data_IF_924646852637
#
_entry.id   IF_924646852637
#
_cell.length_a   1.000
_cell.length_b   1.000
_cell.length_c   1.000
_cell.angle_alpha   90.00
_cell.angle_beta   90.00
_cell.angle_gamma   90.00
#
_symmetry.space_group_name_H-M   'P 1'
#
loop_
_entity.id
_entity.type
_entity.pdbx_description
1 polymer ?
#
# COMPACT_ATOMS: atom_id res chain seq x y z
N UNK A 1 -39.45 81.19 -31.38
CA UNK A 1 -38.72 79.80 -31.87
C UNK A 1 -37.97 79.16 -31.15
N UNK A 2 -38.03 78.34 -30.18
CA UNK A 2 -37.59 77.26 -29.38
C UNK A 2 -36.72 76.55 -30.07
N UNK A 3 -35.46 76.39 -29.64
CA UNK A 3 -34.44 75.55 -29.94
C UNK A 3 -34.17 73.97 -28.81
N UNK A 4 -34.69 73.45 -29.33
CA UNK A 4 -34.95 71.84 -28.86
C UNK A 4 -33.36 71.51 -28.26
N UNK A 5 -32.54 71.00 -27.11
CA UNK A 5 -31.21 70.97 -26.99
C UNK A 5 -31.80 69.41 -27.37
N UNK A 6 -30.61 68.26 -28.35
CA UNK A 6 -30.67 67.51 -28.42
C UNK A 6 -29.67 66.38 -27.33
N UNK A 7 -30.63 65.33 -26.57
CA UNK A 7 -29.63 64.93 -25.76
C UNK A 7 -28.14 63.57 -26.06
N UNK A 8 -27.00 63.97 -25.03
CA UNK A 8 -26.24 63.74 -25.69
C UNK A 8 -26.34 62.03 -24.84
N UNK A 9 -25.97 60.79 -25.83
CA UNK A 9 -25.82 59.47 -25.21
C UNK A 9 -24.87 59.07 -24.79
N UNK A 10 -25.03 58.84 -22.85
CA UNK A 10 -24.49 58.45 -21.86
C UNK A 10 -23.57 57.21 -22.38
N UNK A 11 -22.56 56.85 -22.92
CA UNK A 11 -21.96 55.44 -22.49
C UNK A 11 -22.00 54.78 -21.35
N UNK A 12 -22.46 54.59 -20.95
CA UNK A 12 -21.85 53.54 -19.51
C UNK A 12 -21.44 52.37 -20.19
N UNK A 13 -19.56 52.19 -19.83
CA UNK A 13 -18.78 51.08 -19.69
C UNK A 13 -19.14 50.50 -18.54
N UNK A 14 -19.78 49.02 -18.54
CA UNK A 14 -19.79 48.36 -17.49
C UNK A 14 -18.41 47.45 -17.57
N UNK A 15 -17.41 48.27 -16.53
CA UNK A 15 -16.22 47.08 -16.20
C UNK A 15 -16.56 45.77 -15.22
N UNK A 16 -16.82 44.96 -15.81
CA UNK A 16 -16.93 43.91 -15.16
C UNK A 16 -15.48 43.25 -14.93
N UNK A 17 -14.99 43.42 -13.29
CA UNK A 17 -14.09 43.33 -13.04
C UNK A 17 -14.64 41.48 -13.08
N UNK A 18 -14.01 40.72 -13.69
CA UNK A 18 -13.95 39.25 -13.95
C UNK A 18 -12.81 39.24 -12.21
N UNK A 19 -12.63 39.18 -10.90
CA UNK A 19 -12.33 38.51 -9.98
C UNK A 19 -11.59 36.97 -10.62
N UNK A 20 -10.79 36.82 -11.20
CA UNK A 20 -10.46 35.58 -11.42
C UNK A 20 -9.77 35.01 -10.04
N UNK A 21 -11.24 34.38 -8.92
CA UNK A 21 -10.52 33.83 -7.85
C UNK A 21 -9.98 32.69 -8.53
N UNK A 22 -8.78 33.00 -8.58
CA UNK A 22 -7.33 31.78 -8.29
C UNK A 22 -8.26 30.39 -7.26
N UNK A 23 -8.38 29.13 -8.05
CA UNK A 23 -8.41 28.55 -6.79
C UNK A 23 -7.31 28.32 -5.86
N UNK A 24 -7.42 28.54 -4.60
CA UNK A 24 -6.20 28.15 -3.81
C UNK A 24 -6.39 26.57 -3.65
N UNK A 25 -5.52 26.26 -4.55
CA UNK A 25 -5.96 24.57 -4.33
C UNK A 25 -5.59 24.14 -2.91
N UNK A 26 -5.95 23.98 -2.09
CA UNK A 26 -5.89 23.71 -0.66
C UNK A 26 -5.17 22.34 -1.04
N UNK A 27 -3.79 22.39 -0.44
CA UNK A 27 -2.74 21.26 -0.67
C UNK A 27 -2.92 20.59 0.39
N UNK A 28 -2.82 19.25 -0.03
CA UNK A 28 -3.89 18.07 1.07
C UNK A 28 -2.43 18.48 2.42
N UNK A 29 -2.89 18.11 3.33
CA UNK A 29 -1.77 18.01 4.49
C UNK A 29 -0.66 17.06 4.03
N UNK A 30 0.46 17.07 3.99
CA UNK A 30 1.83 15.94 4.12
C UNK A 30 1.33 15.93 5.58
N UNK A 31 1.66 14.56 5.37
CA UNK A 31 1.92 13.90 7.19
C UNK A 31 2.87 12.55 6.67
N UNK A 32 4.12 12.74 7.85
CA UNK A 32 4.74 12.03 7.36
C UNK A 32 5.35 10.94 9.12
N UNK A 33 5.46 9.93 8.70
CA UNK A 33 5.88 9.24 10.02
C UNK A 33 6.91 8.18 10.09
N UNK A 34 7.97 8.43 11.09
CA UNK A 34 9.25 7.56 11.29
C UNK A 34 9.27 6.35 12.16
N UNK A 35 9.35 5.39 11.88
CA UNK A 35 9.49 4.32 13.28
C UNK A 35 11.01 4.13 13.40
N UNK A 36 11.46 4.18 14.63
CA UNK A 36 12.48 3.78 14.51
C UNK A 36 13.28 2.01 14.62
N UNK A 37 14.68 2.05 14.27
CA UNK A 37 14.77 0.98 13.73
C UNK A 37 14.44 -0.22 14.64
N UNK A 38 13.69 -0.34 15.87
CA UNK A 38 13.16 -1.32 16.54
C UNK A 38 11.60 -0.53 17.22
N UNK A 39 10.96 -1.50 17.11
CA UNK A 39 9.27 -1.06 17.82
C UNK A 39 9.14 -1.47 18.99
N UNK A 40 8.94 -0.99 19.79
CA UNK A 40 8.12 -1.21 21.53
C UNK A 40 6.89 -0.94 21.62
N UNK A 41 6.67 -1.18 23.02
CA UNK A 41 5.12 -1.22 23.26
C UNK A 41 4.60 0.11 23.30
N UNK A 42 5.52 0.86 23.35
CA UNK A 42 4.86 2.09 22.97
C UNK A 42 4.48 2.67 21.92
N UNK A 43 4.77 1.79 20.61
CA UNK A 43 4.19 1.88 18.76
C UNK A 43 2.71 1.87 19.15
N UNK A 44 2.81 0.89 20.05
CA UNK A 44 1.26 0.88 19.72
C UNK A 44 0.15 1.29 20.43
N UNK A 45 0.56 2.67 20.90
CA UNK A 45 -0.57 3.72 20.83
C UNK A 45 -0.52 4.41 19.09
N UNK A 46 -0.09 4.02 18.38
CA UNK A 46 0.35 4.41 16.48
C UNK A 46 -0.35 3.00 16.15
N UNK A 47 0.40 1.94 16.46
CA UNK A 47 -0.20 1.13 15.79
C UNK A 47 -1.42 0.40 16.29
N UNK A 48 -2.24 -0.88 15.44
CA UNK A 48 -3.06 -1.67 15.69
C UNK A 48 -2.94 -2.70 15.36
N UNK A 49 -2.83 -3.94 16.17
CA UNK A 49 -2.58 -5.38 15.54
C UNK A 49 -3.68 -5.76 15.95
N UNK A 50 -4.32 -6.12 14.30
CA UNK A 50 -5.84 -6.41 13.93
C UNK A 50 -5.72 -8.39 14.83
N UNK A 51 -4.91 -8.81 14.94
CA UNK A 51 -4.85 -10.17 15.09
C UNK A 51 -4.41 -10.33 16.52
N UNK A 52 -4.66 -11.45 17.23
CA UNK A 52 -3.85 -11.67 18.91
C UNK A 52 -2.26 -12.02 17.94
N UNK A 53 -2.35 -12.81 17.14
CA UNK A 53 -0.96 -13.06 16.58
C UNK A 53 0.09 -12.37 16.45
N UNK A 54 -0.72 -10.92 16.29
CA UNK A 54 0.58 -10.07 15.61
C UNK A 54 1.14 -9.69 16.72
N UNK A 55 2.69 -9.30 16.78
CA UNK A 55 2.96 -8.80 17.98
C UNK A 55 4.10 -8.20 17.25
N UNK A 56 4.58 -7.33 18.92
CA UNK A 56 6.34 -6.93 18.91
C UNK A 56 7.27 -8.19 19.52
N UNK A 57 8.14 -8.55 18.35
CA UNK A 57 8.79 -9.66 19.20
C UNK A 57 9.86 -8.97 19.89
N UNK A 58 10.59 -9.89 20.38
CA UNK A 58 11.96 -9.57 21.81
C UNK A 58 12.91 -8.69 20.94
N UNK A 59 12.97 -8.83 19.74
CA UNK A 59 14.32 -8.44 18.79
C UNK A 59 13.24 -7.02 18.65
N UNK A 60 12.41 -6.74 18.58
CA UNK A 60 11.96 -5.16 18.23
C UNK A 60 11.74 -5.21 16.77
N UNK A 61 10.75 -6.57 16.05
CA UNK A 61 10.55 -6.32 14.63
C UNK A 61 8.87 -6.57 14.82
N UNK A 62 7.86 -6.07 14.20
CA UNK A 62 6.86 -6.24 13.81
C UNK A 62 6.69 -7.82 13.48
N UNK A 63 5.75 -8.83 14.16
CA UNK A 63 5.51 -10.21 13.30
C UNK A 63 3.91 -10.04 13.18
N UNK A 64 3.61 -10.34 12.06
CA UNK A 64 2.49 -10.10 11.58
C UNK A 64 1.65 -11.81 11.58
N UNK A 65 2.34 -12.87 11.68
CA UNK A 65 2.45 -14.26 12.50
C UNK A 65 3.08 -14.78 13.37
N UNK A 66 2.79 -15.74 14.17
CA UNK A 66 3.91 -16.22 15.18
C UNK A 66 4.94 -16.54 14.46
N UNK A 67 5.70 -16.01 15.16
CA UNK A 67 7.66 -16.45 14.98
C UNK A 67 7.74 -17.75 15.31
N UNK A 68 7.34 -18.57 16.41
CA UNK A 68 7.98 -19.21 17.68
C UNK A 68 8.17 -20.61 17.26
N UNK A 69 9.36 -21.15 17.39
CA UNK A 69 9.86 -22.37 17.01
C UNK A 69 9.01 -24.10 18.36
N UNK A 70 8.45 -23.26 19.35
CA UNK A 70 8.04 -23.94 20.35
C UNK A 70 6.55 -24.01 20.75
N UNK A 71 5.81 -23.42 19.59
CA UNK A 71 4.31 -24.08 20.15
C UNK A 71 3.87 -24.83 19.01
N UNK A 72 3.02 -25.41 18.83
CA UNK A 72 2.24 -26.58 18.33
C UNK A 72 2.02 -25.91 16.66
N UNK A 73 2.15 -27.12 15.57
CA UNK A 73 2.18 -26.85 14.19
C UNK A 73 1.05 -25.97 14.37
N UNK A 74 -0.34 -26.58 14.72
CA UNK A 74 -1.91 -26.08 14.55
C UNK A 74 -2.09 -24.76 14.82
N UNK A 75 -1.07 -24.21 15.78
CA UNK A 75 -1.35 -22.61 15.96
C UNK A 75 -0.20 -21.58 15.09
N UNK A 76 0.37 -22.25 14.13
CA UNK A 76 1.24 -21.39 13.47
C UNK A 76 0.47 -21.42 11.54
N UNK A 77 -0.54 -22.55 11.47
CA UNK A 77 -0.69 -22.65 10.06
C UNK A 77 -2.46 -22.05 9.90
N UNK A 78 -2.34 -21.36 8.78
CA UNK A 78 -3.61 -20.82 8.52
C UNK A 78 -3.75 -19.62 9.53
N UNK A 79 -2.65 -18.82 9.52
CA UNK A 79 -3.01 -17.55 10.54
C UNK A 79 -2.73 -16.39 9.28
N UNK A 80 -2.88 -15.45 9.64
CA UNK A 80 -2.95 -14.35 8.92
C UNK A 80 -3.03 -12.90 10.12
N UNK A 81 -2.47 -11.89 9.86
CA UNK A 81 -2.54 -10.43 10.38
C UNK A 81 -2.17 -9.84 10.11
N UNK A 82 -2.52 -8.20 10.73
CA UNK A 82 -2.20 -7.23 10.03
C UNK A 82 -1.91 -5.76 11.12
N UNK A 83 -1.15 -5.11 10.99
CA UNK A 83 -0.14 -4.31 11.77
C UNK A 83 -0.41 -2.62 10.82
N UNK A 84 -1.74 -2.16 11.25
CA UNK A 84 -1.66 -0.98 10.60
C UNK A 84 -1.79 -0.01 10.95
N UNK A 85 -1.59 1.57 11.00
CA UNK A 85 -1.08 2.80 11.23
C UNK A 85 -2.57 3.29 11.31
N UNK A 86 -3.02 3.69 13.01
CA UNK A 86 -4.16 4.35 13.48
C UNK A 86 -4.82 5.16 12.95
N UNK A 87 -4.03 6.18 12.71
CA UNK A 87 -4.58 7.25 12.49
C UNK A 87 -4.75 7.27 10.85
N UNK A 88 -5.89 7.69 10.59
CA UNK A 88 -6.38 7.93 9.17
C UNK A 88 -5.76 9.12 8.15
N UNK A 89 -5.85 8.74 6.86
CA UNK A 89 -5.08 9.90 6.19
C UNK A 89 -6.05 9.73 4.90
N UNK A 90 -6.26 11.19 4.22
CA UNK A 90 -6.97 11.13 3.17
C UNK A 90 -6.04 11.28 1.82
N UNK A 91 -6.60 10.08 1.07
CA UNK A 91 -5.40 9.32 -0.20
C UNK A 91 -6.42 10.38 -1.11
N UNK A 92 -7.73 10.95 -0.82
CA UNK A 92 -8.33 11.68 -2.53
C UNK A 92 -9.45 12.94 -2.06
N UNK A 93 -9.46 13.53 -2.70
CA UNK A 93 -10.69 14.83 -2.42
C UNK A 93 -11.40 15.17 -3.80
N UNK A 94 -12.64 14.89 -3.77
CA UNK A 94 -13.16 15.24 -5.27
C UNK A 94 -14.87 14.88 -5.03
N UNK A 95 -15.41 15.60 -6.09
CA UNK A 95 -16.64 14.33 -6.20
C UNK A 95 -16.79 13.35 -7.18
N UNK A 96 -17.55 12.28 -7.08
CA UNK A 96 -17.65 11.00 -8.16
C UNK A 96 -17.80 11.22 -9.33
N UNK A 97 -18.16 12.55 -9.54
CA UNK A 97 -18.67 13.03 -11.02
C UNK A 97 -18.06 14.53 -11.23
N UNK A 98 -16.74 15.15 -10.85
CA UNK A 98 -16.04 16.03 -10.91
C UNK A 98 -14.55 15.71 -11.50
N UNK A 99 -14.12 16.71 -12.63
CA UNK A 99 -13.08 16.70 -12.90
C UNK A 99 -12.03 16.82 -12.06
N UNK A 100 -11.92 17.66 -11.19
CA UNK A 100 -11.18 17.97 -10.14
C UNK A 100 -11.13 17.24 -9.16
N UNK A 101 -11.11 15.59 -9.50
CA UNK A 101 -10.16 14.69 -7.87
C UNK A 101 -9.31 14.87 -7.86
N UNK A 102 -8.73 15.07 -6.71
CA UNK A 102 -7.03 15.35 -6.19
C UNK A 102 -7.01 14.27 -5.61
N UNK A 103 -5.46 13.15 -6.03
CA UNK A 103 -5.33 12.24 -5.50
C UNK A 103 -3.84 12.68 -4.56
N UNK A 104 -3.62 11.58 -3.32
CA UNK A 104 -2.04 12.37 -2.92
C UNK A 104 -1.69 11.38 -2.99
N UNK A 105 -0.16 11.93 -3.25
CA UNK A 105 0.92 11.06 -3.51
C UNK A 105 1.53 10.38 -2.41
N UNK A 106 2.09 9.31 -2.23
CA UNK A 106 2.44 8.91 -0.99
C UNK A 106 4.35 7.84 -1.24
N UNK A 107 4.63 7.40 -0.67
CA UNK A 107 5.72 7.06 -0.46
C UNK A 107 6.27 6.04 1.05
N UNK A 108 6.37 4.93 0.87
CA UNK A 108 6.88 3.96 2.54
C UNK A 108 8.10 3.33 1.90
N UNK A 109 9.01 2.98 3.17
CA UNK A 109 9.68 2.21 3.29
C UNK A 109 10.09 1.60 4.53
N UNK A 110 10.40 -0.02 4.20
CA UNK A 110 10.74 -0.58 5.31
C UNK A 110 11.39 -2.05 4.63
N UNK A 111 12.04 -2.37 6.42
CA UNK A 111 12.86 -3.99 5.99
C UNK A 111 12.15 -4.82 6.64
N UNK A 112 12.09 -6.15 5.61
CA UNK A 112 11.37 -7.52 5.82
C UNK A 112 12.04 -8.72 5.64
N UNK A 113 12.38 -9.27 6.60
CA UNK A 113 12.46 -11.12 6.72
C UNK A 113 11.44 -11.87 6.98
N UNK A 114 11.80 -12.73 5.76
CA UNK A 114 10.87 -13.80 5.59
C UNK A 114 11.47 -15.34 5.58
N UNK A 115 11.55 -15.58 6.54
CA UNK A 115 11.58 -17.29 7.21
C UNK A 115 10.99 -18.22 6.77
N UNK A 116 11.31 -19.97 7.10
CA UNK A 116 10.70 -20.53 7.17
C UNK A 116 11.44 -21.13 8.18
N UNK A 117 10.52 -22.16 8.84
CA UNK A 117 10.82 -23.06 10.02
C UNK A 117 11.42 -24.32 9.66
N UNK A 118 12.80 -25.18 9.86
CA UNK A 118 13.11 -26.57 9.51
C UNK A 118 12.10 -27.51 9.42
N UNK A 119 11.15 -27.70 10.35
CA UNK A 119 10.38 -28.60 10.19
C UNK A 119 9.11 -28.18 9.41
N UNK A 120 9.05 -26.94 8.74
CA UNK A 120 7.70 -26.65 7.88
C UNK A 120 8.78 -25.96 6.60
N UNK A 121 9.03 -27.07 5.91
CA UNK A 121 10.32 -27.13 4.43
C UNK A 121 9.43 -25.86 3.21
N UNK A 122 7.64 -25.64 3.01
CA UNK A 122 7.37 -25.14 1.99
C UNK A 122 6.85 -23.93 2.74
N UNK A 123 7.67 -23.00 2.35
CA UNK A 123 7.41 -21.03 2.47
C UNK A 123 6.05 -20.96 2.14
N UNK A 124 5.30 -20.08 2.87
CA UNK A 124 4.36 -19.39 2.85
C UNK A 124 3.55 -18.95 3.85
N UNK A 125 2.99 -17.55 3.70
CA UNK A 125 2.02 -17.21 2.26
C UNK A 125 2.85 -16.61 1.90
N UNK A 126 3.20 -14.99 2.28
CA UNK A 126 3.41 -14.09 1.97
C UNK A 126 3.43 -12.79 3.30
N UNK A 127 3.79 -11.81 2.47
CA UNK A 127 3.40 -10.34 3.29
C UNK A 127 3.26 -9.26 2.10
N UNK A 128 1.76 -8.28 2.55
CA UNK A 128 1.60 -6.99 1.68
C UNK A 128 1.65 -5.87 2.36
N UNK A 129 2.32 -4.85 1.66
CA UNK A 129 2.01 -3.48 2.47
C UNK A 129 0.44 -3.47 1.85
N UNK A 130 -0.42 -2.55 3.16
CA UNK A 130 -2.19 -2.23 2.87
C UNK A 130 -2.44 -1.09 2.78
N UNK A 131 -3.18 -0.61 1.62
CA UNK A 131 -3.91 0.82 2.29
C UNK A 131 -5.10 0.18 2.13
N UNK A 132 -5.70 0.29 3.41
CA UNK A 132 -7.49 -0.40 3.32
C UNK A 132 -8.41 1.15 4.26
N UNK A 133 -9.91 1.07 3.72
CA UNK A 133 -10.38 2.15 4.77
C UNK A 133 -10.84 1.44 6.04
N UNK A 134 -10.34 0.47 6.69
CA UNK A 134 -10.93 0.36 8.32
C UNK A 134 -9.35 -0.77 8.68
N UNK A 135 -9.68 -1.10 9.76
CA UNK A 135 -8.41 -1.16 10.59
C UNK A 135 -8.25 -2.89 10.67
N UNK A 136 -9.85 -3.84 10.05
CA UNK A 136 -9.91 -5.11 10.50
C UNK A 136 -9.06 -5.83 9.61
N UNK A 137 -9.22 -7.45 10.11
CA UNK A 137 -8.87 -8.27 9.41
C UNK A 137 -10.15 -8.59 8.42
N UNK A 138 -10.49 -9.13 7.53
CA UNK A 138 -11.28 -9.78 6.95
C UNK A 138 -11.35 -11.32 7.86
N UNK A 139 -13.01 -11.85 7.77
CA UNK A 139 -12.69 -13.20 8.91
C UNK A 139 -12.21 -14.30 7.44
N UNK A 140 -12.03 -15.65 7.92
CA UNK A 140 -10.70 -16.64 7.34
C UNK A 140 -9.99 -15.67 6.15
N UNK A 141 -9.06 -15.30 6.23
CA UNK A 141 -8.05 -14.13 5.71
C UNK A 141 -6.78 -14.83 5.56
N UNK A 142 -6.83 -16.22 6.07
CA UNK A 142 -5.15 -16.68 6.28
C UNK A 142 -5.19 -17.75 4.36
N UNK A 143 -3.94 -18.20 4.14
CA UNK A 143 -3.63 -18.60 2.66
C UNK A 143 -3.03 -17.80 2.27
N UNK A 144 -3.74 -18.10 1.38
CA UNK A 144 -3.67 -17.51 -0.54
C UNK A 144 -4.19 -16.02 -0.17
N UNK A 145 -5.32 -15.83 0.55
CA UNK A 145 -5.79 -14.61 1.11
C UNK A 145 -4.79 -13.03 1.60
N UNK A 146 -3.94 -13.74 2.16
CA UNK A 146 -2.87 -12.80 2.75
C UNK A 146 -3.31 -11.71 3.90
N UNK A 147 -4.46 -12.16 4.28
CA UNK A 147 -4.99 -11.05 5.42
C UNK A 147 -5.61 -10.08 4.83
N UNK A 148 -5.49 -10.40 3.62
CA UNK A 148 -6.43 -9.01 2.18
C UNK A 148 -7.79 -9.26 1.97
N UNK A 149 -8.13 -10.18 1.80
CA UNK A 149 -9.60 -10.70 1.65
C UNK A 149 -9.82 -11.99 2.03
N UNK A 150 -11.32 -12.53 1.09
CA UNK A 150 -11.63 -13.92 1.40
C UNK A 150 -12.23 -14.90 0.43
N UNK A 151 -12.39 -16.09 0.57
CA UNK A 151 -13.22 -16.49 -0.38
C UNK A 151 -14.73 -15.63 -0.59
N UNK A 152 -15.32 -15.10 -0.49
CA UNK A 152 -17.00 -14.15 -0.46
C UNK A 152 -16.32 -13.60 -0.89
N UNK A 153 -15.36 -12.24 -0.96
CA UNK A 153 -15.45 -11.24 -0.65
C UNK A 153 -14.67 -10.93 -2.42
N UNK A 154 -13.52 -11.89 -2.30
CA UNK A 154 -12.52 -11.16 -3.57
C UNK A 154 -13.35 -11.14 -4.77
N UNK A 155 -12.45 -9.97 -5.12
CA UNK A 155 -12.56 -9.13 -5.97
C UNK A 155 -13.68 -8.01 -5.55
N UNK A 156 -14.27 -7.96 -4.38
CA UNK A 156 -15.47 -6.95 -4.23
C UNK A 156 -15.16 -5.43 -4.46
N UNK A 157 -15.69 -4.55 -5.29
CA UNK A 157 -15.60 -3.50 -5.02
C UNK A 157 -15.65 -2.91 -3.49
N UNK A 158 -16.29 -3.52 -2.71
CA UNK A 158 -16.68 -2.77 -1.00
C UNK A 158 -15.46 -3.20 -0.40
N UNK A 159 -14.41 -4.16 -0.95
CA UNK A 159 -13.37 -4.23 -0.38
C UNK A 159 -11.98 -2.83 0.10
N UNK A 160 -12.05 -2.16 -0.85
CA UNK A 160 -11.70 -1.03 -0.81
C UNK A 160 -10.28 -0.58 -0.80
N UNK A 161 -9.51 -1.64 -0.65
CA UNK A 161 -7.97 -1.94 -0.59
C UNK A 161 -6.84 -1.91 -1.90
N UNK A 162 -6.08 -1.32 -1.50
CA UNK A 162 -5.03 -1.83 -2.89
C UNK A 162 -3.81 -2.22 -1.94
N UNK A 163 -2.88 -3.16 -2.47
CA UNK A 163 -1.68 -3.73 -1.66
C UNK A 163 -1.04 -3.97 -2.84
N UNK A 164 0.27 -4.13 -1.56
CA UNK A 164 1.47 -4.10 -2.68
C UNK A 164 2.21 -5.75 -2.01
N UNK A 165 2.21 -6.91 -2.65
CA UNK A 165 2.33 -8.39 -2.18
C UNK A 165 3.23 -8.80 -2.29
N UNK A 166 4.03 -9.01 -1.27
CA UNK A 166 5.83 -9.75 -1.70
C UNK A 166 5.14 -11.60 -1.26
N UNK A 167 4.94 -12.14 -2.57
CA UNK A 167 4.48 -13.58 -2.60
C UNK A 167 5.14 -14.60 -2.54
N UNK A 168 5.17 -15.74 -1.53
CA UNK A 168 6.23 -16.29 -1.14
C UNK A 168 5.37 -17.97 -1.76
N UNK A 169 4.48 -18.18 -2.52
CA UNK A 169 3.58 -19.58 -2.43
C UNK A 169 2.56 -19.70 -3.74
N UNK A 170 3.41 -20.58 -4.28
CA UNK A 170 2.06 -20.57 -5.75
C UNK A 170 0.85 -20.86 -5.69
N UNK A 171 -0.44 -20.36 -6.12
CA UNK A 171 -1.29 -20.40 -6.58
C UNK A 171 -2.05 -20.49 -7.71
N UNK A 172 -2.95 -20.77 -8.23
CA UNK A 172 -3.69 -20.98 -9.51
C UNK A 172 -3.48 -19.98 -10.21
N UNK A 173 -3.61 -18.67 -9.88
CA UNK A 173 -3.15 -17.06 -10.12
C UNK A 173 -2.39 -16.38 -10.50
N UNK A 174 -1.16 -16.90 -9.86
CA UNK A 174 0.15 -16.60 -9.30
C UNK A 174 1.00 -16.94 -11.06
N UNK A 175 1.98 -16.06 -11.35
CA UNK A 175 2.62 -16.90 -12.26
C UNK A 175 3.80 -17.46 -11.37
N UNK A 176 4.15 -17.41 -10.76
CA UNK A 176 5.27 -18.46 -9.66
C UNK A 176 5.41 -18.33 -8.29
N UNK A 177 6.24 -18.97 -7.33
CA UNK A 177 5.91 -19.10 -5.84
C UNK A 177 6.85 -18.05 -5.57
N UNK A 178 7.62 -17.18 -6.19
CA UNK A 178 8.21 -15.83 -5.77
C UNK A 178 8.06 -14.75 -6.46
N UNK A 179 6.86 -13.79 -6.20
CA UNK A 179 6.63 -12.71 -7.42
C UNK A 179 6.18 -11.49 -6.17
N UNK A 180 6.17 -10.41 -6.86
CA UNK A 180 5.45 -9.19 -6.23
C UNK A 180 4.49 -9.24 -7.26
N UNK A 181 3.27 -8.06 -6.86
CA UNK A 181 2.08 -8.33 -7.12
C UNK A 181 1.50 -7.04 -6.56
N UNK A 182 0.40 -6.25 -7.64
CA UNK A 182 -0.11 -5.12 -7.18
C UNK A 182 -1.93 -5.86 -7.16
N UNK A 183 -2.94 -5.45 -6.10
CA UNK A 183 -3.45 -6.10 -5.67
C UNK A 183 -4.68 -5.50 -6.10
N UNK A 184 -5.64 -5.33 -6.52
CA UNK A 184 -6.85 -3.72 -6.17
C UNK A 184 -8.26 -5.01 -5.88
N UNK A 185 -8.63 -4.46 -4.27
CA UNK A 185 -9.80 -5.42 -4.22
C UNK A 185 -9.94 -6.94 -4.55
N UNK A 186 -8.21 -7.66 -4.65
CA UNK A 186 -8.26 -8.92 -4.33
C UNK A 186 -6.42 -9.63 -4.38
N UNK A 187 -7.38 -10.55 -3.70
CA UNK A 187 -5.65 -10.98 -3.98
C UNK A 187 -5.13 -11.63 -5.31
N UNK A 188 -5.93 -11.66 -6.37
CA UNK A 188 -5.93 -11.80 -7.43
C UNK A 188 -4.95 -10.19 -8.04
N UNK A 189 -3.17 -10.68 -8.53
CA UNK A 189 -2.93 -9.55 -8.77
C UNK A 189 -3.23 -8.78 -9.94
N UNK A 190 -4.00 -7.45 -10.02
CA UNK A 190 -3.54 -7.00 -11.40
C UNK A 190 -2.93 -6.51 -12.20
N UNK A 191 -1.24 -7.03 -11.53
CA UNK A 191 0.07 -6.72 -11.82
C UNK A 191 0.72 -7.24 -11.44
N UNK A 192 1.89 -8.51 -11.90
CA UNK A 192 2.60 -9.03 -11.32
C UNK A 192 3.99 -9.26 -11.90
N UNK A 193 4.90 -9.51 -11.04
CA UNK A 193 5.99 -9.36 -11.65
C UNK A 193 7.38 -10.61 -10.79
N UNK A 194 7.69 -11.68 -11.56
CA UNK A 194 8.26 -12.91 -11.13
C UNK A 194 9.81 -12.31 -10.63
N UNK A 195 10.09 -12.79 -9.51
CA UNK A 195 11.29 -12.37 -8.71
C UNK A 195 11.98 -13.67 -9.00
N UNK A 196 11.38 -14.90 -9.74
CA UNK A 196 12.22 -16.18 -9.38
C UNK A 196 13.48 -16.01 -10.43
N UNK A 197 14.71 -16.00 -9.95
CA UNK A 197 16.13 -16.38 -10.74
C UNK A 197 17.12 -17.07 -9.92
N UNK A 198 18.22 -16.83 -10.43
CA UNK A 198 18.89 -18.01 -9.55
C UNK A 198 19.67 -17.33 -8.42
N UNK A 199 19.40 -16.17 -8.33
CA UNK A 199 20.45 -15.34 -7.19
C UNK A 199 19.52 -15.03 -6.71
N UNK A 200 17.89 -15.12 -7.01
CA UNK A 200 16.97 -14.43 -5.81
C UNK A 200 15.71 -15.44 -5.45
N UNK A 201 15.45 -15.19 -4.25
CA UNK A 201 14.11 -15.45 -3.71
C UNK A 201 14.18 -14.93 -2.54
N UNK A 202 12.85 -14.72 -2.47
CA UNK A 202 12.09 -13.98 -1.11
C UNK A 202 12.35 -14.38 0.56
N UNK A 203 12.85 -15.77 0.20
CA UNK A 203 12.66 -16.71 1.73
C UNK A 203 14.07 -17.20 1.59
N UNK A 204 14.16 -16.71 2.72
CA UNK A 204 15.68 -16.77 3.03
C UNK A 204 16.15 -18.82 3.32
N UNK A 205 17.39 -19.20 2.86
CA UNK A 205 17.70 -20.77 3.05
C UNK A 205 17.48 -20.85 4.26
N UNK A 206 17.04 -22.02 5.08
CA UNK A 206 16.92 -22.48 6.39
C UNK A 206 18.27 -22.10 7.08
N UNK A 207 18.15 -21.46 8.20
CA UNK A 207 19.10 -21.02 9.13
C UNK A 207 19.86 -19.82 8.96
N UNK A 208 19.49 -18.98 7.94
CA UNK A 208 20.54 -17.89 7.11
C UNK A 208 19.46 -16.73 7.40
N UNK A 209 19.18 -15.99 7.39
CA UNK A 209 18.48 -14.76 7.36
C UNK A 209 18.54 -13.18 6.18
N UNK A 210 17.96 -13.17 5.38
CA UNK A 210 17.88 -12.07 4.21
C UNK A 210 16.46 -10.81 4.27
N UNK A 211 17.10 -10.05 4.49
CA UNK A 211 16.67 -8.77 4.90
C UNK A 211 16.79 -7.71 3.55
N UNK A 212 15.53 -7.54 3.26
CA UNK A 212 14.85 -6.99 1.96
C UNK A 212 14.28 -5.56 2.28
N UNK A 213 14.98 -4.54 2.07
CA UNK A 213 14.43 -3.35 1.99
C UNK A 213 13.32 -2.59 0.52
N UNK A 214 12.32 -2.26 1.41
CA UNK A 214 11.29 -2.74 0.27
C UNK A 214 11.13 -0.91 -0.04
N UNK A 215 10.74 -0.25 -1.11
CA UNK A 215 10.56 0.90 -1.24
C UNK A 215 8.91 0.67 -2.07
N UNK A 216 7.82 1.73 -1.57
CA UNK A 216 6.78 1.60 -3.01
C UNK A 216 6.91 3.57 -2.67
N UNK A 217 6.51 3.83 -3.99
CA UNK A 217 6.19 5.14 -4.31
C UNK A 217 5.05 5.27 -5.44
N UNK A 218 4.01 6.36 -4.97
CA UNK A 218 2.68 6.12 -5.32
C UNK A 218 2.28 7.40 -6.18
N UNK A 219 2.56 8.84 -7.48
CA UNK A 219 2.17 9.12 -8.02
C UNK A 219 0.66 10.13 -8.09
N UNK A 220 0.11 10.23 -7.07
CA UNK A 220 -1.27 10.43 -7.20
C UNK A 220 -1.69 11.15 -8.81
N UNK A 221 -0.91 12.40 -9.37
CA UNK A 221 -0.96 12.83 -9.85
C UNK A 221 -1.06 12.64 -11.40
N UNK A 222 -0.11 11.76 -11.86
CA UNK A 222 -0.19 10.63 -12.80
C UNK A 222 -0.92 9.22 -12.78
N UNK A 223 -1.17 8.97 -11.33
CA UNK A 223 -2.14 7.93 -11.03
C UNK A 223 -0.92 6.79 -11.48
N UNK A 224 0.19 6.46 -11.15
CA UNK A 224 1.33 5.74 -11.39
C UNK A 224 1.65 5.08 -9.79
N UNK A 225 1.34 3.98 -9.83
CA UNK A 225 1.97 3.52 -8.44
C UNK A 225 3.34 3.08 -9.75
N UNK A 226 4.68 3.75 -9.49
CA UNK A 226 6.00 3.29 -10.19
C UNK A 226 6.35 3.96 -11.42
N UNK A 227 6.72 5.47 -11.38
CA UNK A 227 6.74 6.37 -12.89
C UNK A 227 8.56 5.85 -13.49
N UNK A 228 8.73 4.84 -12.97
CA UNK A 228 9.88 3.85 -13.61
C UNK A 228 11.37 4.05 -13.00
N UNK A 229 11.38 4.55 -11.83
CA UNK A 229 12.08 4.64 -10.88
C UNK A 229 12.66 3.44 -9.59
N UNK A 230 11.18 2.80 -8.77
CA UNK A 230 10.96 2.20 -7.31
C UNK A 230 10.32 1.88 -7.25
N UNK A 231 10.06 -0.08 -7.54
CA UNK A 231 10.62 -0.78 -6.26
C UNK A 231 11.74 -1.07 -6.22
N UNK A 232 12.75 -1.00 -5.49
CA UNK A 232 13.65 -1.54 -5.25
C UNK A 232 13.65 -2.23 -3.96
N UNK A 233 14.36 -3.92 -4.95
CA UNK A 233 14.29 -4.92 -3.77
C UNK A 233 15.64 -4.22 -3.34
N UNK A 234 16.33 -4.32 -2.23
CA UNK A 234 18.21 -4.45 -2.30
C UNK A 234 18.37 -5.26 -1.62
N UNK A 235 18.92 -6.29 -2.60
CA UNK A 235 20.17 -7.31 -1.59
C UNK A 235 21.10 -6.44 -1.93
N UNK A 236 21.96 -6.77 -0.19
CA UNK A 236 23.52 -6.55 -0.84
C UNK A 236 23.89 -7.95 -1.57
N UNK A 237 24.32 -7.82 -2.60
CA UNK A 237 25.33 -6.65 -3.43
C UNK A 237 24.87 -6.45 -4.62
N UNK A 238 24.60 -4.69 -4.92
CA UNK A 238 24.58 -4.30 -5.63
C UNK A 238 23.74 -4.67 -7.70
N UNK A 239 22.82 -5.21 -7.81
CA UNK A 239 22.03 -5.40 -8.81
C UNK A 239 20.40 -4.89 -8.21
N UNK A 240 20.48 -4.11 -9.15
CA UNK A 240 18.96 -3.58 -9.36
C UNK A 240 17.86 -3.91 -10.75
N UNK A 241 16.86 -4.61 -9.96
CA UNK A 241 15.59 -5.11 -10.70
C UNK A 241 14.40 -4.16 -10.64
N UNK A 242 14.32 -3.70 -12.10
CA UNK A 242 12.85 -2.36 -12.25
C UNK A 242 11.87 -3.28 -12.55
N UNK A 243 10.74 -2.79 -11.93
CA UNK A 243 9.04 -3.32 -12.14
C UNK A 243 8.50 -1.90 -12.45
N UNK A 244 8.39 -1.61 -13.74
CA UNK A 244 7.27 -0.93 -13.83
C UNK A 244 5.67 -1.05 -13.79
N UNK A 245 4.93 -0.74 -12.82
CA UNK A 245 3.72 -0.76 -12.81
C UNK A 245 2.88 0.65 -13.08
N UNK A 246 1.66 0.54 -14.43
CA UNK A 246 0.74 1.80 -14.71
C UNK A 246 -0.46 1.08 -14.10
N UNK A 247 -1.27 2.02 -13.92
CA UNK A 247 -2.81 2.17 -13.61
C UNK A 247 -3.56 2.51 -14.64
N UNK A 248 -4.97 2.25 -14.63
CA UNK A 248 -5.57 2.75 -15.68
C UNK A 248 -5.89 4.65 -14.92
#
# INVERSE_FOLDING_TARGET
MGLAANPIPAVVILLSLLALATPVSAKLKTFNVQFKNFFNNSDTKKLHLASALSSIGANGALQLTLETPNVDFASLTNQSGRILYKIPFKLWEGRTDAYSNRVASFNTSFLVNMNRLKDFPTPGEGLAFVVAPDLSIPPNSSGEYLGLTNAATDGATSNQLIAVELDTLKEDHDPDSNHVGLNINSVKSHKTTSLTSPEFELVAPLGTGYYFNVWIDYDGIKKVLFDGTSVFFFLGTNRWNFIPVELP
#
